data_IF_436510050551
#
_entry.id   IF_436510050551
#
_cell.length_a   1.000
_cell.length_b   1.000
_cell.length_c   1.000
_cell.angle_alpha   90.00
_cell.angle_beta   90.00
_cell.angle_gamma   90.00
#
_symmetry.space_group_name_H-M   'P 1'
#
loop_
_entity.id
_entity.type
_entity.pdbx_description
1 polymer ?
#
# COMPACT_ATOMS: atom_id res chain seq x y z
N UNK A 1 -13.23 -11.63 16.64
CA UNK A 1 -12.86 -10.97 17.31
C UNK A 1 -11.81 -10.53 17.52
N UNK A 2 -10.36 -12.09 17.74
CA UNK A 2 -8.78 -11.59 17.34
C UNK A 2 -8.27 -10.62 16.37
N UNK A 3 -9.04 -11.17 15.16
CA UNK A 3 -7.99 -10.54 14.00
C UNK A 3 -8.75 -8.86 13.92
N UNK A 4 -10.02 -8.90 14.29
CA UNK A 4 -10.32 -7.45 14.59
C UNK A 4 -9.55 -6.70 14.98
N UNK A 5 -9.69 -7.21 16.95
CA UNK A 5 -8.71 -6.25 17.46
C UNK A 5 -7.26 -6.04 17.01
N UNK A 6 -6.88 -7.01 16.42
CA UNK A 6 -5.02 -7.16 16.07
C UNK A 6 -5.08 -6.14 14.97
N UNK A 7 -6.56 -6.24 14.19
CA UNK A 7 -6.09 -5.35 11.90
C UNK A 7 -6.54 -4.04 13.19
N UNK A 8 -7.45 -3.37 13.67
CA UNK A 8 -7.60 -2.34 14.86
C UNK A 8 -6.35 -1.56 15.44
N UNK A 9 -5.41 -2.55 16.24
CA UNK A 9 -4.39 -2.21 16.68
C UNK A 9 -3.37 -2.04 15.76
N UNK A 10 -3.18 -2.40 14.54
CA UNK A 10 -2.05 -2.40 13.52
C UNK A 10 -2.23 -1.44 13.24
N UNK A 11 -3.15 -1.02 12.46
CA UNK A 11 -3.60 0.31 11.85
C UNK A 11 -3.20 1.42 12.55
N UNK A 12 -2.82 1.32 13.70
CA UNK A 12 -2.68 2.69 14.57
C UNK A 12 -1.22 2.45 15.01
N UNK A 13 -0.49 1.63 15.45
CA UNK A 13 0.51 0.87 16.46
C UNK A 13 1.39 0.69 15.16
N UNK A 14 1.32 -0.18 14.00
CA UNK A 14 2.72 -1.35 13.87
C UNK A 14 2.65 -1.06 12.25
N UNK A 15 4.25 -0.82 12.02
CA UNK A 15 4.71 -0.65 10.07
C UNK A 15 4.63 -2.41 9.71
N UNK A 16 4.24 -3.16 10.00
CA UNK A 16 3.40 -4.69 9.83
C UNK A 16 2.69 -4.47 8.45
N UNK A 17 2.93 -5.04 7.36
CA UNK A 17 1.96 -5.18 6.30
C UNK A 17 0.93 -5.88 6.66
N UNK A 18 -0.36 -5.51 6.73
CA UNK A 18 -1.65 -6.37 7.09
C UNK A 18 -1.75 -7.44 6.06
N UNK A 19 -1.25 -7.34 4.76
CA UNK A 19 -0.80 -8.45 4.36
C UNK A 19 -0.25 -9.90 4.86
N UNK A 20 0.63 -9.50 5.99
CA UNK A 20 0.96 -10.39 6.71
C UNK A 20 0.64 -11.49 7.26
N UNK A 21 -1.09 -10.97 8.09
CA UNK A 21 -2.09 -11.76 8.36
C UNK A 21 -3.13 -12.21 7.39
N UNK A 22 -3.17 -11.28 6.66
CA UNK A 22 -4.67 -11.41 5.15
C UNK A 22 -3.86 -12.92 4.61
N UNK A 23 -2.73 -12.92 4.22
CA UNK A 23 -2.49 -13.72 3.40
C UNK A 23 -2.14 -15.35 3.62
N UNK A 24 -2.09 -15.63 4.88
CA UNK A 24 -1.64 -16.67 5.69
C UNK A 24 -3.25 -17.43 6.44
N UNK A 25 -4.31 -16.29 6.72
CA UNK A 25 -5.52 -16.24 6.86
C UNK A 25 -6.26 -16.88 5.43
N UNK A 26 -5.97 -16.16 4.59
CA UNK A 26 -6.84 -16.50 3.26
C UNK A 26 -6.37 -18.25 2.35
N UNK A 27 -4.93 -18.30 3.06
CA UNK A 27 -4.61 -19.72 2.48
C UNK A 27 -5.02 -20.81 3.41
N UNK A 28 -5.30 -19.92 5.05
CA UNK A 28 -5.57 -21.16 5.49
C UNK A 28 -6.89 -21.55 5.09
N UNK A 29 -7.65 -20.90 4.43
CA UNK A 29 -9.36 -21.28 4.00
C UNK A 29 -9.62 -20.15 2.87
N UNK A 30 -9.33 -20.68 1.68
CA UNK A 30 -9.12 -20.32 0.73
C UNK A 30 -10.82 -19.69 0.22
N UNK A 31 -11.60 -20.63 0.86
CA UNK A 31 -13.40 -20.38 0.42
C UNK A 31 -13.39 -19.04 1.04
N UNK A 32 -12.95 -18.67 1.58
CA UNK A 32 -13.37 -17.45 2.35
C UNK A 32 -12.22 -16.40 2.10
N UNK A 33 -11.51 -16.23 1.71
CA UNK A 33 -10.20 -15.48 1.21
C UNK A 33 -10.97 -13.72 0.82
N UNK A 34 -11.78 -14.38 -0.08
CA UNK A 34 -13.07 -12.63 -0.20
C UNK A 34 -13.31 -11.79 0.40
N UNK A 35 -14.09 -12.60 1.27
CA UNK A 35 -14.49 -11.84 2.74
C UNK A 35 -13.19 -11.19 4.02
N UNK A 36 -12.28 -12.52 4.07
CA UNK A 36 -11.34 -11.71 5.04
C UNK A 36 -10.77 -10.45 4.21
N UNK A 37 -10.53 -10.18 3.07
CA UNK A 37 -10.12 -9.67 2.08
C UNK A 37 -11.03 -8.46 1.90
N UNK A 38 -12.22 -8.55 2.05
CA UNK A 38 -12.93 -7.53 2.39
C UNK A 38 -13.36 -6.70 3.84
N UNK A 39 -13.28 -7.73 4.68
CA UNK A 39 -13.13 -7.35 6.15
C UNK A 39 -11.85 -6.56 6.89
N UNK A 40 -10.41 -6.72 5.94
CA UNK A 40 -9.27 -5.97 6.06
C UNK A 40 -9.35 -4.54 5.23
N UNK A 41 -10.07 -4.53 4.26
CA UNK A 41 -10.57 -3.16 3.74
C UNK A 41 -11.07 -2.41 4.21
N UNK A 42 -12.40 -2.59 5.08
CA UNK A 42 -13.34 -1.76 6.28
C UNK A 42 -12.46 -1.63 7.03
N UNK A 43 -11.90 -2.29 8.13
CA UNK A 43 -10.87 -2.11 8.89
C UNK A 43 -9.81 -1.47 8.75
N UNK A 44 -9.14 -1.63 7.90
CA UNK A 44 -7.90 -0.33 7.39
C UNK A 44 -8.63 0.93 7.02
N UNK A 45 -9.68 0.78 6.46
CA UNK A 45 -10.45 2.03 5.90
C UNK A 45 -10.67 2.70 7.05
N UNK A 46 -11.51 1.92 8.19
CA UNK A 46 -11.85 2.43 9.29
C UNK A 46 -10.75 3.00 10.71
N UNK A 47 -8.89 2.59 10.16
CA UNK A 47 -8.00 3.24 10.76
C UNK A 47 -7.50 4.63 10.25
N UNK A 48 -7.80 4.54 9.01
CA UNK A 48 -7.42 5.54 8.25
C UNK A 48 -8.30 6.78 8.65
N UNK A 49 -9.12 6.92 9.29
CA UNK A 49 -10.40 7.90 9.62
C UNK A 49 -9.66 8.29 10.99
N UNK A 50 -8.99 7.47 11.65
CA UNK A 50 -7.49 8.33 12.63
C UNK A 50 -6.92 8.91 12.16
N UNK A 51 -6.57 8.86 11.42
CA UNK A 51 -4.72 8.72 10.57
C UNK A 51 -5.64 10.25 10.10
N UNK A 52 -6.18 10.42 9.39
CA UNK A 52 -6.78 11.78 9.06
C UNK A 52 -7.06 12.05 10.12
N UNK A 53 -7.83 12.14 10.96
CA UNK A 53 -8.34 13.34 12.10
C UNK A 53 -6.91 13.39 12.84
N UNK A 54 -5.72 12.49 12.85
CA UNK A 54 -4.26 13.08 13.45
C UNK A 54 -3.56 13.95 12.52
N UNK A 55 -3.69 13.45 11.26
CA UNK A 55 -3.71 14.65 10.56
C UNK A 55 -4.75 16.26 10.19
N UNK A 56 -5.75 16.17 10.62
CA UNK A 56 -6.38 17.37 10.84
C UNK A 56 -5.74 18.77 12.30
N UNK A 57 -5.56 17.46 12.92
CA UNK A 57 -5.61 17.84 14.25
C UNK A 57 -3.84 18.18 14.68
N UNK A 58 -2.85 18.22 13.88
CA UNK A 58 -1.36 18.10 13.87
C UNK A 58 -0.94 19.46 12.64
N UNK A 59 -2.02 19.48 11.60
CA UNK A 59 -1.62 20.09 10.17
C UNK A 59 -0.52 20.03 9.56
N UNK A 60 -0.35 21.18 8.49
CA UNK A 60 0.72 20.53 7.77
C UNK A 60 2.11 20.64 8.36
N UNK A 61 2.70 20.63 9.53
CA UNK A 61 3.70 20.65 10.41
C UNK A 61 3.94 19.00 10.34
N UNK A 62 3.23 18.58 10.52
CA UNK A 62 3.51 16.71 10.98
C UNK A 62 4.31 16.11 9.76
N UNK A 63 4.09 16.91 8.79
CA UNK A 63 4.63 16.32 7.29
C UNK A 63 6.03 16.48 7.07
N UNK A 64 6.62 17.24 7.42
CA UNK A 64 7.98 18.00 7.75
C UNK A 64 8.98 16.06 8.85
N UNK A 65 7.95 15.37 9.22
CA UNK A 65 8.28 14.11 9.93
C UNK A 65 8.16 12.92 8.99
N UNK A 66 8.02 13.27 7.83
CA UNK A 66 7.99 12.16 7.12
C UNK A 66 8.45 12.11 5.67
N UNK A 67 9.68 11.83 5.29
CA UNK A 67 10.53 12.40 4.07
C UNK A 67 9.51 12.11 2.62
N UNK A 68 8.84 11.30 2.54
CA UNK A 68 8.13 10.77 1.18
C UNK A 68 6.85 11.63 1.27
N UNK A 69 6.32 12.37 2.35
CA UNK A 69 4.94 13.32 2.16
C UNK A 69 5.77 14.47 1.83
N UNK A 70 7.10 15.07 2.73
CA UNK A 70 7.50 16.08 2.37
C UNK A 70 7.88 16.43 0.44
N UNK A 71 8.34 15.69 -0.09
CA UNK A 71 8.59 15.68 -1.41
C UNK A 71 7.28 15.72 -2.52
N UNK A 72 6.62 15.07 -2.18
CA UNK A 72 5.01 15.28 -3.22
C UNK A 72 4.93 17.09 -2.53
N UNK A 73 5.07 17.41 -1.42
CA UNK A 73 4.09 18.45 -0.80
C UNK A 73 4.82 19.69 -1.32
N UNK A 74 6.29 20.23 -1.33
CA UNK A 74 7.03 21.29 -1.52
C UNK A 74 5.81 21.68 -3.28
N UNK A 75 5.59 20.89 -3.98
CA UNK A 75 4.67 21.05 -5.20
C UNK A 75 3.30 21.67 -5.14
N UNK A 76 3.12 21.10 -3.96
CA UNK A 76 1.61 21.15 -3.31
C UNK A 76 0.46 22.33 -2.66
N UNK A 77 1.43 23.33 -2.41
CA UNK A 77 1.51 24.62 -2.08
C UNK A 77 0.60 25.04 -2.84
N UNK A 78 0.74 25.02 -4.47
CA UNK A 78 0.11 25.64 -5.45
C UNK A 78 -1.00 25.23 -6.04
N UNK A 79 -1.60 24.34 -5.68
CA UNK A 79 -2.45 23.16 -6.23
C UNK A 79 -3.85 23.69 -5.35
N UNK A 80 -4.55 23.66 -6.36
CA UNK A 80 -6.37 23.71 -5.77
C UNK A 80 -6.87 22.10 -4.99
N UNK A 81 -7.45 22.17 -4.17
CA UNK A 81 -8.50 21.51 -3.43
C UNK A 81 -8.53 20.35 -4.07
N UNK A 82 -8.70 20.35 -5.79
CA UNK A 82 -9.22 19.14 -6.88
C UNK A 82 -7.96 18.41 -6.74
N UNK A 83 -6.77 19.48 -7.05
CA UNK A 83 -5.61 18.47 -7.86
C UNK A 83 -4.96 18.22 -6.33
N UNK A 84 -4.68 18.17 -5.10
CA UNK A 84 -4.76 17.72 -3.87
C UNK A 84 -5.26 16.75 -3.91
N UNK A 85 -6.67 16.56 -4.28
CA UNK A 85 -7.40 15.07 -3.90
C UNK A 85 -6.61 14.17 -5.30
N UNK A 86 -6.31 14.59 -6.23
CA UNK A 86 -6.10 13.91 -7.42
C UNK A 86 -4.33 13.52 -6.71
N UNK A 87 -3.93 13.98 -6.68
CA UNK A 87 -2.17 13.71 -6.16
C UNK A 87 -2.82 12.63 -4.82
N UNK A 88 -3.32 12.82 -3.76
CA UNK A 88 -3.72 11.58 -2.60
C UNK A 88 -4.60 10.31 -3.40
N UNK A 89 -5.19 10.22 -4.57
CA UNK A 89 -5.33 9.47 -5.16
C UNK A 89 -4.45 8.62 -6.03
N UNK A 90 -3.63 9.03 -6.71
CA UNK A 90 -2.66 8.33 -7.30
C UNK A 90 -1.43 7.62 -6.20
N UNK A 91 -0.98 8.47 -5.14
CA UNK A 91 -0.33 8.91 -3.75
C UNK A 91 -0.75 6.76 -3.13
N UNK A 92 -2.31 6.94 -2.84
CA UNK A 92 -3.14 5.79 -2.18
C UNK A 92 -3.00 4.51 -3.36
N UNK A 93 -2.96 5.04 -4.61
CA UNK A 93 -2.43 3.52 -5.62
C UNK A 93 -1.39 3.33 -5.69
N UNK A 94 -0.35 4.01 -5.30
CA UNK A 94 0.90 3.55 -5.13
C UNK A 94 1.39 3.06 -4.50
N UNK A 95 2.72 1.50 -3.91
CA UNK A 95 2.82 0.81 -2.89
C UNK A 95 2.91 1.89 -1.92
N UNK A 96 2.66 2.89 -1.45
CA UNK A 96 3.25 3.71 -0.36
C UNK A 96 2.53 3.14 1.47
N UNK A 97 3.25 3.47 2.06
CA UNK A 97 2.42 3.26 3.55
C UNK A 97 1.10 4.41 3.35
N UNK A 98 -0.16 3.52 3.37
CA UNK A 98 -1.26 4.27 3.40
C UNK A 98 -1.65 4.59 5.17
N UNK A 99 -0.73 4.60 6.05
CA UNK A 99 -0.84 5.49 6.89
C UNK A 99 -0.01 6.77 6.92
N UNK A 100 0.60 6.91 6.28
CA UNK A 100 1.40 8.54 6.01
C UNK A 100 0.25 9.00 4.60
N UNK A 101 -0.34 8.56 3.54
CA UNK A 101 -1.26 8.82 3.22
C UNK A 101 -2.51 9.66 3.51
N UNK A 102 -3.28 8.77 4.79
CA UNK A 102 -4.49 9.09 5.54
C UNK A 102 -4.00 10.16 6.53
N UNK A 103 -2.80 10.36 7.06
CA UNK A 103 -2.39 11.42 7.98
C UNK A 103 -2.30 12.59 7.18
N UNK A 104 -1.50 12.43 5.70
CA UNK A 104 -1.52 13.43 4.65
C UNK A 104 -2.98 13.69 3.92
N UNK A 105 -3.51 13.03 3.87
CA UNK A 105 -5.03 13.82 3.37
C UNK A 105 -5.55 14.60 4.70
N UNK A 106 -5.59 14.13 6.09
CA UNK A 106 -6.11 15.10 6.97
C UNK A 106 -5.54 16.20 7.18
N UNK A 107 -3.86 16.17 7.02
CA UNK A 107 -3.08 17.52 7.59
C UNK A 107 -3.17 18.33 5.99
N UNK A 108 -3.49 18.13 5.11
CA UNK A 108 -4.30 18.57 3.84
C UNK A 108 -5.79 19.33 3.65
N UNK A 109 -6.25 18.96 4.94
CA UNK A 109 -7.84 18.96 4.62
C UNK A 109 -8.40 18.85 3.21
N UNK A 110 -8.18 17.57 2.71
CA UNK A 110 -9.31 16.93 1.89
C UNK A 110 -10.38 16.71 2.49
N UNK A 111 -11.21 17.35 1.38
CA UNK A 111 -12.58 16.31 1.61
C UNK A 111 -12.61 15.02 2.08
N UNK A 112 -13.29 15.08 3.21
CA UNK A 112 -13.73 13.54 3.89
C UNK A 112 -14.36 12.72 2.81
N UNK A 113 -15.53 13.18 2.26
CA UNK A 113 -16.45 11.87 1.48
C UNK A 113 -15.50 11.35 0.09
N UNK A 114 -14.07 12.72 -0.38
CA UNK A 114 -13.44 12.15 -1.31
C UNK A 114 -12.42 11.10 -0.85
N UNK A 115 -12.26 11.78 0.33
CA UNK A 115 -10.99 10.79 1.47
C UNK A 115 -11.13 9.19 1.46
N UNK A 116 -12.57 9.15 1.59
CA UNK A 116 -13.36 7.87 1.73
C UNK A 116 -13.17 7.28 0.59
N UNK A 117 -13.98 7.62 -0.48
CA UNK A 117 -13.66 7.41 -1.56
C UNK A 117 -12.43 6.49 -2.07
N UNK A 118 -11.77 7.19 -2.09
CA UNK A 118 -9.72 7.08 -2.38
C UNK A 118 -9.39 6.22 -1.74
N UNK A 119 -9.49 5.87 0.09
CA UNK A 119 -9.38 5.43 0.90
C UNK A 119 -9.78 3.98 0.39
N UNK A 120 -11.07 3.46 0.45
CA UNK A 120 -11.97 2.48 -0.27
C UNK A 120 -11.29 1.99 -1.69
N UNK A 121 -10.83 2.56 -2.58
CA UNK A 121 -10.46 2.23 -4.00
C UNK A 121 -9.33 1.72 -3.50
N UNK A 122 -8.41 2.11 -2.89
CA UNK A 122 -6.90 2.03 -2.76
C UNK A 122 -6.55 0.52 -2.07
N UNK A 123 -7.60 0.52 -0.66
CA UNK A 123 -7.65 -0.62 0.13
C UNK A 123 -8.73 -2.11 -0.42
N UNK A 124 -9.18 -1.32 -1.27
CA UNK A 124 -9.83 -2.26 -1.89
C UNK A 124 -9.06 -2.94 -3.04
N UNK A 125 -8.30 -2.58 -3.49
CA UNK A 125 -7.40 -2.95 -4.89
C UNK A 125 -6.40 -3.87 -4.11
N UNK A 126 -5.92 -3.30 -2.99
CA UNK A 126 -4.49 -4.18 -3.05
C UNK A 126 -5.26 -5.50 -1.93
N UNK A 127 -6.10 -5.67 -1.21
CA UNK A 127 -6.41 -6.77 -0.39
C UNK A 127 -7.78 -7.72 -1.12
N UNK A 128 -8.37 -6.79 -1.90
CA UNK A 128 -9.02 -7.92 -2.74
C UNK A 128 -8.28 -8.33 -4.07
N UNK A 129 -7.48 -7.90 -4.64
CA UNK A 129 -6.59 -8.77 -5.68
C UNK A 129 -5.97 -9.55 -4.57
N UNK A 130 -5.52 -9.67 -3.55
CA UNK A 130 -4.90 -10.86 -2.71
C UNK A 130 -5.83 -11.91 -2.64
N UNK A 131 -6.93 -11.08 -2.01
CA UNK A 131 -8.08 -12.46 -0.98
C UNK A 131 -8.72 -13.30 -3.03
N UNK A 132 -8.48 -12.34 -3.51
CA UNK A 132 -9.45 -12.87 -5.20
C UNK A 132 -8.30 -14.23 -5.88
N UNK A 133 -7.06 -13.57 -5.92
CA UNK A 133 -6.17 -14.29 -6.24
C UNK A 133 -6.10 -16.04 -5.44
N UNK A 134 -6.20 -15.47 -4.27
CA UNK A 134 -6.30 -16.69 -3.07
C UNK A 134 -7.41 -17.84 -3.01
N UNK A 135 -8.68 -17.11 -3.32
CA UNK A 135 -9.74 -17.73 -3.62
C UNK A 135 -9.62 -18.69 -4.80
N UNK A 136 -8.85 -18.19 -5.96
CA UNK A 136 -9.28 -18.83 -7.32
C UNK A 136 -7.89 -20.01 -6.96
N UNK A 137 -7.00 -19.20 -6.96
CA UNK A 137 -5.17 -19.96 -6.85
C UNK A 137 -4.60 -20.74 -5.26
N UNK A 138 -5.29 -20.91 -4.35
CA UNK A 138 -5.05 -20.76 -3.13
C UNK A 138 -4.98 -22.31 -3.03
N UNK A 139 -5.84 -23.09 -3.18
CA UNK A 139 -6.05 -24.55 -3.33
C UNK A 139 -4.97 -25.28 -4.24
N UNK A 140 -4.19 -24.80 -5.20
CA UNK A 140 -2.98 -25.00 -6.27
C UNK A 140 -2.48 -24.75 -5.58
N UNK A 141 -2.06 -23.29 -4.70
CA UNK A 141 -0.51 -22.92 -4.05
C UNK A 141 -0.59 -23.94 -2.96
N UNK A 142 -1.11 -24.53 -1.85
CA UNK A 142 -1.54 -25.02 -1.10
C UNK A 142 -1.18 -26.61 -1.19
N UNK A 143 -1.68 -26.91 -2.40
CA UNK A 143 -1.08 -28.17 -3.14
C UNK A 143 0.50 -28.28 -4.05
N UNK A 144 0.69 -27.08 -4.59
CA UNK A 144 2.38 -26.54 -4.90
C UNK A 144 2.89 -26.87 -3.76
N UNK A 145 2.77 -26.32 -2.52
CA UNK A 145 3.63 -25.82 -0.68
C UNK A 145 3.83 -27.53 -0.51
N UNK A 146 2.65 -28.30 -0.16
CA UNK A 146 2.65 -29.48 0.12
C UNK A 146 3.93 -30.77 -0.62
N UNK A 147 3.62 -30.46 -2.48
CA UNK A 147 4.34 -31.46 -3.61
C UNK A 147 6.10 -31.00 -3.32
N UNK A 148 6.48 -29.35 -3.06
CA UNK A 148 7.43 -28.77 -3.29
C UNK A 148 7.74 -28.26 -2.06
N UNK A 149 8.74 -28.75 -0.99
CA UNK A 149 9.48 -28.66 0.24
C UNK A 149 10.26 -26.96 0.08
N UNK A 150 10.18 -26.51 1.24
CA UNK A 150 10.81 -25.26 0.82
C UNK A 150 11.97 -24.87 0.13
N UNK A 151 12.86 -25.77 -0.07
CA UNK A 151 14.00 -25.08 -1.28
C UNK A 151 13.43 -24.64 -2.29
N UNK A 152 12.15 -25.78 -3.20
CA UNK A 152 11.61 -24.68 -4.14
C UNK A 152 11.32 -23.31 -4.16
N UNK A 153 10.68 -23.49 -3.28
CA UNK A 153 9.86 -22.21 -3.17
C UNK A 153 10.48 -20.98 -2.75
N UNK A 154 11.60 -21.28 -2.11
CA UNK A 154 12.89 -20.10 -2.05
C UNK A 154 13.54 -20.28 -3.57
N UNK A 155 13.88 -20.95 -4.31
CA UNK A 155 14.14 -20.56 -5.57
C UNK A 155 13.00 -19.97 -6.08
N UNK A 156 12.08 -19.87 -6.40
CA UNK A 156 11.28 -19.20 -7.26
C UNK A 156 11.39 -17.53 -6.50
N UNK A 157 11.02 -17.73 -5.58
CA UNK A 157 11.30 -16.29 -4.49
C UNK A 157 12.61 -15.83 -5.39
N UNK A 158 13.41 -16.72 -4.81
CA UNK A 158 14.66 -15.73 -5.05
C UNK A 158 15.30 -15.49 -6.57
N UNK A 159 14.51 -16.13 -7.57
CA UNK A 159 14.71 -16.10 -8.96
C UNK A 159 13.51 -14.55 -9.27
N UNK A 160 12.98 -14.46 -8.76
CA UNK A 160 11.92 -13.43 -8.99
C UNK A 160 11.89 -11.86 -8.19
N UNK A 161 13.01 -12.10 -7.03
CA UNK A 161 13.71 -10.81 -6.12
C UNK A 161 14.94 -10.60 -7.57
N UNK A 162 15.86 -11.41 -7.98
CA UNK A 162 16.91 -11.28 -8.71
C UNK A 162 16.02 -10.61 -10.33
N UNK A 163 15.19 -10.64 -10.35
CA UNK A 163 14.40 -10.69 -11.44
C UNK A 163 13.89 -9.08 -11.47
N UNK A 164 13.31 -9.24 -10.70
CA UNK A 164 12.60 -7.45 -10.30
C UNK A 164 14.38 -6.78 -9.61
N UNK A 165 15.25 -6.63 -9.03
CA UNK A 165 16.39 -5.94 -8.94
C UNK A 165 17.28 -5.59 -9.82
N UNK A 166 17.39 -6.99 -11.09
CA UNK A 166 18.00 -6.57 -12.58
C UNK A 166 16.41 -5.74 -13.25
N UNK A 167 16.12 -5.98 -13.34
CA UNK A 167 14.78 -4.76 -13.42
C UNK A 167 14.54 -3.50 -13.41
N UNK A 168 15.12 -3.51 -12.04
CA UNK A 168 15.14 -1.84 -11.36
C UNK A 168 16.13 -1.54 -11.63
N UNK A 169 17.71 -2.22 -11.88
CA UNK A 169 18.96 -1.97 -12.21
C UNK A 169 18.55 -1.01 -13.52
N UNK A 170 18.59 -1.82 -14.46
CA UNK A 170 17.74 -1.78 -15.83
C UNK A 170 16.99 -0.10 -16.00
N UNK A 171 15.99 -0.24 -15.56
CA UNK A 171 15.34 1.16 -15.95
C UNK A 171 16.12 2.06 -15.07
N UNK A 172 16.76 2.13 -13.94
CA UNK A 172 17.36 3.05 -13.31
C UNK A 172 18.61 3.46 -13.78
N UNK A 173 19.63 2.67 -14.95
CA UNK A 173 20.59 2.85 -15.57
C UNK A 173 20.01 3.03 -17.65
N UNK A 174 18.79 3.59 -17.63
CA UNK A 174 17.95 3.75 -18.57
C UNK A 174 17.58 5.35 -17.99
N UNK A 175 17.37 5.50 -17.56
CA UNK A 175 16.84 7.17 -17.08
C UNK A 175 18.63 7.80 -16.48
N UNK A 176 19.77 7.10 -16.48
CA UNK A 176 20.83 8.02 -16.83
C UNK A 176 20.95 8.47 -17.68
N UNK A 177 21.35 7.19 -18.53
CA UNK A 177 21.60 7.52 -19.94
C UNK A 177 21.05 8.30 -20.65
N UNK A 178 19.32 8.20 -20.95
CA UNK A 178 18.58 9.73 -21.34
C UNK A 178 19.61 11.05 -20.25
N UNK A 179 19.56 11.07 -19.93
CA UNK A 179 19.86 12.48 -19.03
C UNK A 179 20.93 12.85 -19.30
N UNK A 180 22.11 11.81 -20.12
CA UNK A 180 23.67 12.34 -20.52
C UNK A 180 23.30 12.43 -21.33
N UNK A 181 22.57 11.83 -22.38
CA UNK A 181 22.02 12.17 -23.66
C UNK A 181 21.39 13.65 -24.07
N UNK A 182 20.66 14.31 -22.79
CA UNK A 182 20.23 15.87 -23.12
C UNK A 182 20.86 16.74 -22.72
N UNK A 183 22.44 16.56 -22.71
CA UNK A 183 23.64 17.50 -22.42
C UNK A 183 23.09 18.28 -21.27
N UNK A 184 22.29 17.99 -19.90
CA UNK A 184 22.04 18.24 -18.61
C UNK A 184 23.57 17.31 -18.00
N UNK A 185 24.05 17.90 -17.57
CA UNK A 185 25.01 17.48 -16.74
C UNK A 185 25.03 18.14 -15.48
N UNK A 186 25.21 17.83 -14.23
CA UNK A 186 24.89 18.43 -12.50
C UNK A 186 25.45 20.02 -12.42
#
# INVERSE_FOLDING_TARGET
MGLTVVTFTESFISPLMPDLILVPLCLADPANAIYYAALATTASVAGGFIGYGIGMWLGPGVLSRFPAARTAMEKVEAYSTREVAWVIFLAVMSPLPYKVISITAGALRVNFPMFILISFAGRAKRFMIEGVLIYYFGSAAIELIREYSLATTAVIVGISLIWSAVWWRRRVKKHELLATKQGLKP
#
